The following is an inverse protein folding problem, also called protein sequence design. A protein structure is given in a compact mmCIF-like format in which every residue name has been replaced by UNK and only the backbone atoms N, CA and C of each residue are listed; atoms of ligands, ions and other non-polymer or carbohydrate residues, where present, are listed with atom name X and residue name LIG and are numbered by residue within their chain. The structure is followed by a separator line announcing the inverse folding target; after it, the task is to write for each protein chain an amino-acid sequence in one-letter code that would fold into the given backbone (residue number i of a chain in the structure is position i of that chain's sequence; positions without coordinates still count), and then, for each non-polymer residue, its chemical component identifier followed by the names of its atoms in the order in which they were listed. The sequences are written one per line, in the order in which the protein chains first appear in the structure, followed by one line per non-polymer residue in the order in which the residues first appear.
data_IF_578958519291
#
_entry.id   IF_578958519291
#
_cell.length_a   1.000
_cell.length_b   1.000
_cell.length_c   1.000
_cell.angle_alpha   90.00
_cell.angle_beta   90.00
_cell.angle_gamma   90.00
#
_symmetry.space_group_name_H-M   'P 1'
#
loop_
_entity.id
_entity.type
_entity.pdbx_description
1 polymer ?
#
# COMPACT_ATOMS: atom_id res chain seq x y z
N UNK A 1 1.85 -5.07 20.88
CA UNK A 1 2.35 -3.68 22.28
C UNK A 1 3.00 -2.97 22.67
N UNK A 2 4.34 -3.22 21.78
CA UNK A 2 5.50 -2.51 22.31
C UNK A 2 6.09 -1.68 20.22
N UNK A 3 5.63 -2.00 19.66
CA UNK A 3 5.82 -1.53 18.21
C UNK A 3 5.79 0.59 18.18
N UNK A 4 4.60 0.66 18.60
CA UNK A 4 4.44 2.03 18.28
C UNK A 4 5.24 2.98 19.19
N UNK A 5 6.05 2.49 19.78
CA UNK A 5 7.19 3.58 20.43
C UNK A 5 8.30 3.79 20.01
N UNK A 6 8.98 2.82 19.32
CA UNK A 6 9.91 3.47 18.85
C UNK A 6 10.69 4.74 17.34
N UNK A 7 9.15 5.12 17.11
CA UNK A 7 9.79 5.92 16.10
C UNK A 7 9.32 7.37 16.49
N UNK A 8 9.29 7.49 17.99
CA UNK A 8 9.02 8.86 18.82
C UNK A 8 10.12 9.65 18.82
N UNK A 9 11.24 9.52 18.98
CA UNK A 9 12.32 10.24 19.23
C UNK A 9 13.45 10.62 18.60
N UNK A 10 13.44 11.63 17.47
CA UNK A 10 14.35 12.67 17.03
C UNK A 10 13.18 14.01 16.41
N UNK A 11 12.61 14.46 16.68
CA UNK A 11 11.73 15.76 15.56
C UNK A 11 12.76 17.01 16.32
N UNK A 12 14.67 16.69 15.24
CA UNK A 12 14.42 18.21 15.18
C UNK A 12 13.75 19.08 14.36
N UNK A 13 13.04 20.22 15.33
CA UNK A 13 12.60 21.51 14.63
C UNK A 13 13.21 22.34 13.53
N UNK A 14 13.27 21.38 12.60
CA UNK A 14 13.77 22.43 11.05
C UNK A 14 12.35 23.69 11.18
N UNK A 15 12.59 25.16 10.61
CA UNK A 15 11.83 25.66 10.41
C UNK A 15 10.84 25.29 9.35
N UNK A 16 10.00 25.34 9.58
CA UNK A 16 9.18 24.97 8.25
C UNK A 16 8.96 25.89 7.19
N UNK A 17 9.58 25.65 5.83
CA UNK A 17 9.30 26.15 4.63
C UNK A 17 8.35 27.53 4.58
N UNK A 18 8.12 28.85 3.71
CA UNK A 18 6.37 29.01 3.52
C UNK A 18 6.31 28.29 2.53
N UNK A 19 5.15 28.54 3.00
CA UNK A 19 3.98 27.35 2.22
C UNK A 19 4.16 28.21 0.74
N UNK A 20 4.98 27.48 -0.28
CA UNK A 20 4.55 27.84 -1.42
C UNK A 20 2.60 26.99 -2.04
N UNK A 21 3.12 27.93 -3.12
CA UNK A 21 2.08 27.51 -3.74
C UNK A 21 1.53 26.31 -4.23
N UNK A 22 1.03 24.91 -3.95
CA UNK A 22 1.20 23.85 -4.34
C UNK A 22 0.70 23.29 -5.89
N UNK A 23 1.50 22.54 -6.34
CA UNK A 23 1.45 22.45 -7.81
C UNK A 23 -0.21 21.96 -8.17
N UNK A 24 -0.64 22.40 -9.02
CA UNK A 24 -2.00 21.79 -9.81
C UNK A 24 -2.51 20.64 -10.47
N UNK A 25 -1.37 20.52 -10.69
CA UNK A 25 -0.99 19.25 -11.88
C UNK A 25 -0.03 18.88 -11.76
N UNK A 26 0.48 16.99 -12.07
CA UNK A 26 1.44 16.60 -12.51
C UNK A 26 2.37 16.74 -13.70
N UNK A 27 3.89 16.77 -13.61
CA UNK A 27 4.57 16.62 -14.33
C UNK A 27 4.09 15.41 -15.66
N UNK A 28 3.95 15.68 -17.05
CA UNK A 28 3.52 14.37 -18.07
C UNK A 28 4.77 13.58 -17.63
N UNK A 29 6.08 13.91 -17.54
CA UNK A 29 6.85 12.12 -17.11
C UNK A 29 6.08 11.41 -15.88
N UNK A 30 5.21 12.02 -15.47
CA UNK A 30 4.80 10.67 -14.30
C UNK A 30 2.95 9.95 -14.33
N UNK A 31 2.90 10.68 -15.85
CA UNK A 31 2.01 9.72 -16.80
C UNK A 31 2.69 8.32 -16.98
N UNK A 32 1.81 6.82 -16.67
CA UNK A 32 2.27 5.77 -17.10
C UNK A 32 0.88 5.22 -17.37
N UNK A 33 1.34 4.87 -18.59
CA UNK A 33 -0.25 3.66 -19.59
C UNK A 33 -0.26 2.54 -19.27
N UNK A 34 -1.09 2.13 -19.09
CA UNK A 34 -1.31 -0.03 -19.20
C UNK A 34 -1.66 -0.39 -20.69
N UNK A 35 -1.20 -1.41 -21.34
CA UNK A 35 -1.87 -2.27 -21.93
C UNK A 35 -2.05 -3.61 -20.97
N UNK A 36 -3.17 -4.24 -21.46
CA UNK A 36 -3.77 -5.32 -20.31
C UNK A 36 -3.97 -6.43 -21.74
N UNK A 37 -2.86 -7.15 -21.53
CA UNK A 37 -3.33 -8.74 -22.26
C UNK A 37 -3.87 -9.46 -21.43
N UNK A 38 -4.29 -10.95 -22.01
CA UNK A 38 -5.32 -12.16 -21.24
C UNK A 38 -4.91 -13.42 -22.32
N UNK A 39 -5.05 -14.64 -21.87
CA UNK A 39 -4.83 -15.77 -22.72
C UNK A 39 -5.17 -17.00 -21.44
N UNK A 40 -6.58 -17.59 -22.65
CA UNK A 40 -6.45 -19.31 -21.75
C UNK A 40 -5.81 -19.95 -22.49
N UNK A 41 -5.21 -20.87 -21.77
CA UNK A 41 -4.34 -21.64 -22.52
C UNK A 41 -4.82 -23.07 -21.97
N UNK A 42 -5.55 -23.94 -21.94
CA UNK A 42 -6.07 -25.14 -21.67
C UNK A 42 -6.95 -25.23 -20.60
N UNK A 43 -6.34 -24.67 -18.92
CA UNK A 43 -7.03 -24.37 -17.87
C UNK A 43 -6.34 -23.41 -16.90
N UNK A 44 -5.43 -22.65 -17.86
CA UNK A 44 -4.67 -21.56 -16.90
C UNK A 44 -4.76 -20.79 -17.54
N UNK A 45 -5.39 -19.61 -16.69
CA UNK A 45 -5.97 -17.71 -17.25
C UNK A 45 -4.40 -17.18 -16.99
N UNK A 46 -4.01 -16.54 -17.65
CA UNK A 46 -3.03 -15.56 -18.52
C UNK A 46 -3.25 -14.29 -18.49
N UNK A 47 -3.02 -13.07 -17.36
CA UNK A 47 -3.29 -11.59 -17.10
C UNK A 47 -2.08 -11.36 -17.09
N UNK A 48 -1.49 -10.25 -18.05
CA UNK A 48 -0.50 -9.75 -17.90
C UNK A 48 -0.22 -7.56 -18.44
N UNK A 49 0.16 -6.97 -17.93
CA UNK A 49 0.59 -5.58 -18.12
C UNK A 49 1.79 -5.16 -18.68
N UNK A 50 1.60 -4.84 -20.25
CA UNK A 50 2.35 -3.46 -20.05
C UNK A 50 2.54 -1.96 -19.67
N UNK A 51 3.48 -1.39 -19.94
CA UNK A 51 3.85 0.56 -19.45
C UNK A 51 4.24 0.26 -20.78
N UNK A 52 3.49 2.37 -21.02
CA UNK A 52 3.99 3.12 -22.02
C UNK A 52 4.46 3.96 -20.69
N UNK A 53 5.63 4.96 -20.81
CA UNK A 53 6.15 6.03 -20.33
C UNK A 53 6.66 7.29 -21.33
N UNK A 54 7.30 7.63 -20.61
CA UNK A 54 7.91 9.38 -21.14
C UNK A 54 9.23 8.40 -21.64
N UNK A 55 10.01 7.62 -20.74
CA UNK A 55 11.16 6.86 -21.10
C UNK A 55 10.92 5.51 -21.45
N UNK A 56 11.51 5.33 -22.87
CA UNK A 56 11.72 4.24 -23.82
C UNK A 56 12.24 3.05 -22.47
N UNK A 57 13.36 3.74 -22.31
CA UNK A 57 14.70 2.57 -21.45
C UNK A 57 13.31 1.72 -20.33
N UNK A 58 12.93 2.92 -19.56
CA UNK A 58 12.15 2.22 -18.73
C UNK A 58 11.44 0.92 -19.04
N UNK A 59 10.33 1.42 -20.28
CA UNK A 59 9.12 1.02 -20.64
C UNK A 59 9.83 -0.90 -21.40
N UNK A 60 11.03 -0.49 -21.88
CA UNK A 60 11.71 -2.04 -22.60
C UNK A 60 12.55 -2.72 -21.02
N UNK A 61 13.09 -2.23 -20.02
CA UNK A 61 13.23 -2.55 -18.68
C UNK A 61 11.93 -3.57 -18.28
N UNK A 62 11.21 -2.69 -17.91
CA UNK A 62 9.98 -3.11 -17.43
C UNK A 62 9.24 -4.38 -18.15
N UNK A 63 8.51 -4.06 -19.42
CA UNK A 63 8.07 -5.12 -20.21
C UNK A 63 8.85 -5.86 -20.14
N UNK A 64 9.97 -6.09 -20.51
CA UNK A 64 11.38 -6.82 -20.52
C UNK A 64 11.05 -8.09 -19.22
N UNK A 65 10.80 -7.85 -18.15
CA UNK A 65 10.58 -8.25 -16.58
C UNK A 65 9.21 -8.93 -16.57
N UNK A 66 8.34 -8.52 -17.18
CA UNK A 66 6.41 -9.02 -17.59
C UNK A 66 7.52 -10.50 -18.24
N UNK A 67 7.12 -10.02 -19.20
CA UNK A 67 7.49 -11.48 -20.14
C UNK A 67 8.50 -12.19 -19.93
N UNK A 68 9.96 -12.67 -18.73
CA UNK A 68 10.39 -13.03 -18.61
C UNK A 68 9.84 -13.73 -17.40
N UNK A 69 8.69 -12.87 -16.67
CA UNK A 69 8.04 -13.97 -15.21
C UNK A 69 6.83 -14.88 -16.54
N UNK A 70 6.37 -14.79 -17.60
CA UNK A 70 5.59 -15.35 -18.13
C UNK A 70 6.31 -16.67 -18.66
N UNK A 71 7.10 -16.22 -19.42
CA UNK A 71 8.24 -17.30 -19.85
C UNK A 71 8.86 -18.42 -18.86
N UNK A 72 9.05 -17.87 -17.80
CA UNK A 72 9.52 -18.75 -16.54
C UNK A 72 8.13 -19.49 -16.10
N UNK A 73 7.44 -19.10 -15.91
CA UNK A 73 6.30 -19.63 -14.77
C UNK A 73 4.99 -20.32 -15.77
N UNK A 74 4.55 -19.53 -17.11
CA UNK A 74 3.83 -20.73 -18.02
C UNK A 74 4.07 -22.22 -18.08
N UNK A 75 5.18 -22.60 -18.55
CA UNK A 75 5.30 -23.85 -18.48
C UNK A 75 5.11 -24.44 -17.28
N UNK A 76 5.91 -23.92 -15.96
CA UNK A 76 5.26 -25.05 -14.55
C UNK A 76 4.21 -25.21 -14.71
N UNK A 77 2.93 -24.22 -14.61
CA UNK A 77 1.55 -24.38 -14.81
C UNK A 77 1.26 -25.37 -15.40
N UNK A 78 1.65 -25.39 -16.77
CA UNK A 78 1.16 -26.31 -17.54
C UNK A 78 1.57 -27.96 -17.38
N UNK A 79 2.99 -28.21 -16.31
CA UNK A 79 3.04 -29.37 -16.35
C UNK A 79 2.38 -29.72 -15.41
N UNK A 80 1.77 -29.09 -14.44
CA UNK A 80 1.48 -29.69 -13.32
C UNK A 80 -0.10 -31.11 -14.04
N UNK A 81 0.57 -32.46 -13.73
CA UNK A 81 -0.51 -33.54 -14.16
C UNK A 81 -1.69 -33.50 -13.94
N UNK A 82 -2.64 -32.75 -13.20
CA UNK A 82 -3.56 -32.52 -12.92
C UNK A 82 -4.56 -31.65 -14.42
N UNK A 83 -5.47 -32.22 -15.00
CA UNK A 83 -6.03 -31.36 -16.03
C UNK A 83 -7.22 -30.98 -15.24
N UNK A 84 -7.67 -31.06 -13.88
CA UNK A 84 -8.88 -30.13 -13.59
C UNK A 84 -8.34 -29.03 -12.92
N UNK A 85 -7.12 -28.58 -12.66
CA UNK A 85 -6.45 -27.66 -12.05
C UNK A 85 -6.71 -26.29 -12.98
N UNK A 86 -7.50 -25.45 -12.14
CA UNK A 86 -7.57 -23.61 -12.46
C UNK A 86 -6.77 -23.53 -11.78
N UNK A 87 -5.64 -22.52 -12.66
CA UNK A 87 -4.48 -22.21 -11.90
C UNK A 87 -4.57 -20.33 -12.97
N UNK A 88 -4.24 -19.50 -12.15
CA UNK A 88 -4.20 -18.44 -12.90
C UNK A 88 -2.71 -17.54 -12.69
N UNK A 89 -1.88 -17.27 -13.71
CA UNK A 89 -0.75 -16.22 -13.48
C UNK A 89 -1.26 -14.90 -14.12
N UNK A 90 -1.47 -14.05 -13.33
CA UNK A 90 -1.28 -12.44 -13.37
C UNK A 90 -0.19 -11.41 -12.94
N UNK A 91 0.53 -11.21 -14.11
CA UNK A 91 1.39 -10.62 -14.09
C UNK A 91 1.49 -8.77 -14.12
N UNK A 92 1.49 -8.20 -12.79
CA UNK A 92 0.93 -6.94 -13.01
C UNK A 92 1.97 -5.99 -12.60
N UNK A 93 1.99 -4.38 -13.15
CA UNK A 93 2.66 -3.97 -12.46
C UNK A 93 2.22 -2.28 -12.15
N UNK A 94 2.70 -2.15 -10.60
CA UNK A 94 2.01 -1.35 -9.92
C UNK A 94 3.15 -0.39 -10.16
N UNK A 95 2.56 1.02 -10.00
CA UNK A 95 3.53 2.16 -9.63
C UNK A 95 3.11 2.94 -9.06
N UNK A 96 4.30 3.87 -8.22
CA UNK A 96 3.82 4.80 -7.33
C UNK A 96 5.07 6.01 -7.59
N UNK A 97 4.57 7.28 -7.12
CA UNK A 97 5.87 8.60 -7.41
C UNK A 97 5.91 8.70 -6.43
N UNK A 98 7.38 9.79 -6.52
CA UNK A 98 7.94 10.80 -5.68
C UNK A 98 8.81 11.66 -6.35
N UNK A 99 9.04 12.62 -5.65
CA UNK A 99 9.88 13.95 -5.59
C UNK A 99 9.04 14.64 -7.06
N UNK A 100 10.43 14.95 -7.96
CA UNK A 100 9.93 15.74 -9.01
C UNK A 100 9.89 14.96 -10.27
N UNK A 101 10.41 13.72 -10.30
CA UNK A 101 10.50 13.05 -11.50
C UNK A 101 10.17 11.48 -11.48
N UNK A 102 10.58 10.86 -10.16
CA UNK A 102 10.86 9.92 -10.00
C UNK A 102 9.50 8.80 -9.67
N UNK A 103 9.61 7.47 -10.84
CA UNK A 103 8.27 6.59 -10.74
C UNK A 103 9.08 5.17 -10.12
N UNK A 104 8.77 5.13 -9.51
CA UNK A 104 9.19 3.25 -8.82
C UNK A 104 8.21 2.07 -9.64
N UNK A 105 8.20 1.48 -9.95
CA UNK A 105 7.48 -0.03 -10.39
C UNK A 105 7.99 -1.24 -10.09
N UNK A 106 7.04 -2.06 -9.35
CA UNK A 106 7.04 -3.08 -8.90
C UNK A 106 6.26 -3.95 -9.76
N UNK A 107 6.83 -5.24 -10.17
CA UNK A 107 6.59 -6.17 -11.21
C UNK A 107 6.37 -7.07 -10.61
N UNK A 108 5.11 -7.27 -10.75
CA UNK A 108 4.60 -8.91 -9.81
C UNK A 108 3.80 -9.78 -10.38
N UNK A 109 4.80 -11.16 -10.13
CA UNK A 109 3.81 -12.40 -11.12
C UNK A 109 3.29 -13.26 -9.95
N UNK A 110 1.97 -12.98 -9.81
CA UNK A 110 1.22 -13.67 -9.15
C UNK A 110 0.50 -15.04 -9.40
N UNK A 111 1.07 -15.88 -8.84
CA UNK A 111 0.21 -17.85 -9.02
C UNK A 111 -0.88 -17.69 -8.13
N UNK A 112 -1.94 -18.47 -8.68
CA UNK A 112 -2.95 -18.94 -8.24
C UNK A 112 -3.36 -20.46 -8.31
N UNK A 113 -3.72 -21.14 -7.07
CA UNK A 113 -4.61 -22.39 -7.51
C UNK A 113 -5.79 -22.14 -6.93
N UNK A 114 -6.76 -22.26 -7.37
CA UNK A 114 -8.20 -22.47 -6.71
C UNK A 114 -9.04 -21.72 -5.64
N UNK A 115 -8.21 -19.68 -6.23
CA UNK A 115 -7.99 -18.49 -5.66
C UNK A 115 -7.18 -18.83 -4.18
N UNK A 116 -6.31 -19.80 -4.16
CA UNK A 116 -5.17 -19.42 -3.28
C UNK A 116 -4.31 -19.45 -3.67
N UNK A 117 -2.91 -17.88 -3.10
CA UNK A 117 -1.47 -17.64 -3.61
C UNK A 117 -0.82 -18.54 -3.40
N UNK A 118 -0.40 -19.12 -4.45
CA UNK A 118 0.94 -19.95 -4.14
C UNK A 118 2.26 -19.46 -4.45
N UNK A 119 2.36 -18.68 -5.14
CA UNK A 119 3.95 -17.68 -4.85
C UNK A 119 3.45 -16.25 -5.66
N UNK A 120 4.47 -15.18 -5.44
CA UNK A 120 4.51 -13.97 -5.78
C UNK A 120 5.91 -13.30 -6.08
N UNK A 121 6.79 -14.15 -6.80
CA UNK A 121 7.84 -13.54 -7.39
C UNK A 121 7.54 -11.98 -7.61
N UNK A 122 8.83 -11.04 -7.61
CA UNK A 122 8.34 -9.67 -8.04
C UNK A 122 9.97 -9.30 -8.16
N UNK A 123 9.95 -7.85 -8.94
CA UNK A 123 11.08 -6.75 -8.96
C UNK A 123 10.59 -5.75 -8.83
N UNK A 124 11.56 -4.66 -8.66
CA UNK A 124 11.20 -3.51 -7.84
C UNK A 124 12.71 -2.37 -9.26
N UNK A 125 11.82 -1.62 -9.64
CA UNK A 125 12.95 -0.73 -10.37
C UNK A 125 12.49 1.15 -10.63
N UNK A 126 13.18 1.41 -10.19
CA UNK A 126 13.20 2.96 -10.08
C UNK A 126 13.92 3.98 -11.01
N UNK A 127 12.78 4.73 -11.55
CA UNK A 127 13.93 5.62 -12.62
C UNK A 127 13.49 6.81 -12.36
N UNK A 128 14.47 7.92 -12.38
CA UNK A 128 14.11 9.13 -13.20
C UNK A 128 13.72 9.67 -14.47
N UNK A 129 12.91 9.94 -14.51
CA UNK A 129 11.62 10.32 -15.59
C UNK A 129 12.12 11.15 -16.34
N UNK A 130 12.98 12.32 -15.76
CA UNK A 130 13.50 13.45 -16.34
C UNK A 130 14.43 12.79 -17.55
N UNK A 131 15.69 12.06 -17.65
CA UNK A 131 16.36 11.51 -17.64
C UNK A 131 16.41 9.85 -18.10
N UNK A 132 15.52 9.15 -17.95
CA UNK A 132 15.22 7.92 -17.88
C UNK A 132 16.51 7.08 -17.27
N UNK A 133 17.10 7.44 -16.20
CA UNK A 133 17.95 6.44 -15.93
C UNK A 133 17.63 5.71 -14.42
N UNK A 134 18.17 4.58 -14.24
CA UNK A 134 17.41 3.90 -13.11
C UNK A 134 18.08 4.40 -11.85
N UNK A 135 17.80 4.42 -10.78
CA UNK A 135 18.52 4.93 -9.80
C UNK A 135 18.48 3.62 -8.74
N UNK A 136 19.59 3.94 -8.31
CA UNK A 136 20.03 2.49 -6.93
C UNK A 136 20.16 3.43 -5.96
N UNK A 137 20.15 2.95 -4.48
CA UNK A 137 20.22 3.12 -3.30
C UNK A 137 21.42 4.05 -3.01
N UNK A 138 22.88 3.85 -3.59
CA UNK A 138 23.90 4.19 -3.97
C UNK A 138 24.03 5.73 -4.71
N UNK A 139 22.90 6.32 -4.81
CA UNK A 139 22.65 7.39 -5.97
C UNK A 139 22.16 8.48 -4.52
N UNK A 140 21.25 7.93 -3.65
CA UNK A 140 20.76 8.43 -2.64
C UNK A 140 21.35 8.62 -1.69
N UNK A 141 22.18 7.50 -1.40
CA UNK A 141 23.19 8.07 -0.23
C UNK A 141 24.52 7.54 -0.33
N UNK A 142 25.62 8.19 0.46
CA UNK A 142 26.74 8.41 0.17
C UNK A 142 27.38 6.61 1.07
N UNK A 143 28.45 6.32 0.39
CA UNK A 143 28.94 4.92 0.79
C UNK A 143 29.27 4.65 2.08
N UNK A 144 29.34 6.04 3.12
CA UNK A 144 29.78 6.35 4.55
C UNK A 144 28.67 6.57 5.24
N UNK A 145 27.20 7.35 4.39
CA UNK A 145 26.32 7.58 5.40
C UNK A 145 26.03 6.55 6.40
N UNK A 146 25.72 7.13 7.32
CA UNK A 146 24.81 6.27 8.87
C UNK A 146 23.24 6.12 8.11
N UNK A 147 23.02 6.88 7.24
CA UNK A 147 21.34 6.07 6.56
C UNK A 147 21.43 4.38 6.46
N UNK A 148 22.71 3.80 6.55
CA UNK A 148 22.68 2.24 6.02
C UNK A 148 22.31 1.63 7.42
N UNK A 149 22.90 2.08 8.53
CA UNK A 149 22.91 1.41 9.97
C UNK A 149 21.42 1.82 10.20
N UNK A 150 20.77 2.91 10.07
CA UNK A 150 19.46 2.96 10.56
C UNK A 150 18.43 2.50 9.59
N UNK A 151 18.44 2.23 8.54
CA UNK A 151 17.86 1.38 7.66
C UNK A 151 17.61 -0.17 8.21
N UNK A 152 18.96 -0.46 8.42
CA UNK A 152 19.38 -1.99 8.74
C UNK A 152 18.63 -2.29 10.18
N UNK A 153 18.58 -1.57 10.73
CA UNK A 153 18.16 -1.19 12.24
C UNK A 153 16.61 -1.79 12.35
N UNK A 154 15.44 -0.64 11.27
CA UNK A 154 14.60 -0.64 10.97
C UNK A 154 13.66 -1.60 10.72
N UNK A 155 15.10 -2.48 9.08
CA UNK A 155 14.51 -3.37 8.75
C UNK A 155 14.76 -4.97 9.40
N UNK A 156 15.66 -5.07 10.64
CA UNK A 156 15.47 -6.16 11.27
C UNK A 156 14.50 -6.00 12.10
N UNK A 157 14.24 -5.23 13.20
CA UNK A 157 12.89 -4.65 13.56
C UNK A 157 12.03 -5.30 12.85
N UNK A 158 11.21 -4.90 11.90
CA UNK A 158 10.45 -4.77 11.48
C UNK A 158 9.85 -6.46 10.85
N UNK A 159 11.13 -6.98 10.18
CA UNK A 159 11.27 -8.65 9.70
C UNK A 159 11.07 -9.58 10.59
N UNK A 160 11.91 -9.50 11.79
CA UNK A 160 11.59 -10.05 13.12
C UNK A 160 10.29 -10.83 13.41
N UNK A 161 9.48 -9.36 13.45
CA UNK A 161 8.25 -9.73 13.90
C UNK A 161 7.25 -9.69 13.03
N UNK A 162 7.58 -9.60 11.67
CA UNK A 162 6.87 -9.27 10.47
C UNK A 162 5.36 -11.02 10.78
N UNK A 163 5.49 -11.85 10.99
CA UNK A 163 4.71 -12.79 11.50
C UNK A 163 4.52 -12.77 12.74
N UNK A 164 3.95 -12.28 13.95
CA UNK A 164 4.07 -12.47 15.46
C UNK A 164 3.73 -14.11 15.81
N UNK A 165 2.78 -15.01 14.99
CA UNK A 165 3.11 -16.23 15.27
C UNK A 165 4.27 -17.24 14.87
N UNK A 166 5.09 -16.70 14.57
CA UNK A 166 6.06 -17.84 13.58
C UNK A 166 7.60 -16.75 14.42
N UNK A 167 8.49 -17.71 14.26
CA UNK A 167 9.88 -17.41 14.30
C UNK A 167 10.47 -17.21 12.94
N UNK A 168 11.43 -16.19 13.14
CA UNK A 168 11.97 -15.92 12.05
C UNK A 168 13.58 -16.64 11.93
N UNK A 169 14.14 -17.36 11.16
CA UNK A 169 15.38 -17.52 10.77
C UNK A 169 16.58 -16.95 10.68
N UNK A 170 17.10 -16.75 12.41
CA UNK A 170 18.00 -15.54 12.58
C UNK A 170 19.54 -15.34 11.81
N UNK A 171 19.61 -16.85 11.48
CA UNK A 171 20.63 -16.27 10.41
C UNK A 171 20.34 -15.48 9.01
N UNK A 172 19.30 -16.23 8.39
CA UNK A 172 18.78 -14.99 7.31
C UNK A 172 18.65 -13.74 7.40
N UNK A 173 17.26 -13.68 8.48
CA UNK A 173 17.14 -12.07 9.35
C UNK A 173 18.35 -11.17 9.29
N UNK A 174 19.68 -11.63 9.74
CA UNK A 174 20.77 -10.95 9.91
C UNK A 174 21.28 -10.70 8.93
N UNK A 175 21.36 -11.91 7.43
CA UNK A 175 22.10 -11.85 7.05
C UNK A 175 21.20 -10.47 5.48
N UNK A 176 20.45 -9.94 5.57
CA UNK A 176 19.21 -9.38 4.90
C UNK A 176 19.39 -8.15 5.83
N UNK A 177 20.09 -7.92 6.69
CA UNK A 177 19.70 -6.47 7.09
C UNK A 177 21.75 -5.72 7.44
N UNK A 178 22.46 -6.37 6.31
CA UNK A 178 23.70 -5.85 5.69
C UNK A 178 23.59 -4.54 4.84
N UNK A 179 24.12 -3.64 4.85
CA UNK A 179 24.43 -2.68 4.21
C UNK A 179 24.41 -3.22 2.76
N UNK A 180 25.41 -4.31 2.67
CA UNK A 180 25.61 -5.07 1.23
C UNK A 180 24.15 -5.53 0.85
N UNK A 181 23.46 -6.21 1.53
CA UNK A 181 22.18 -6.79 0.98
C UNK A 181 21.19 -5.46 1.01
N UNK A 182 21.16 -4.41 1.23
CA UNK A 182 20.58 -3.81 1.26
C UNK A 182 20.52 -3.13 -0.03
N UNK A 183 21.56 -2.30 -0.52
CA UNK A 183 22.11 -2.39 -1.46
C UNK A 183 21.48 -3.19 -2.63
N UNK A 184 21.16 -4.55 -2.68
CA UNK A 184 20.70 -5.26 -3.58
C UNK A 184 19.31 -5.80 -3.62
N UNK A 185 18.62 -5.53 -2.28
CA UNK A 185 17.21 -5.50 -2.32
C UNK A 185 16.57 -5.09 -3.08
N UNK A 186 15.61 -4.93 -3.41
CA UNK A 186 14.15 -4.49 -4.19
C UNK A 186 13.79 -3.17 -3.34
N UNK A 187 13.71 -2.08 -3.94
CA UNK A 187 13.13 -1.22 -3.35
C UNK A 187 12.43 -0.24 -4.09
N UNK A 188 11.57 0.66 -3.19
CA UNK A 188 10.44 1.89 -4.26
C UNK A 188 10.85 2.87 -3.22
N UNK A 189 10.71 4.31 -4.10
CA UNK A 189 10.11 5.23 -3.74
C UNK A 189 8.92 5.65 -3.64
N UNK A 190 8.26 5.94 -2.43
CA UNK A 190 7.18 6.43 -2.43
C UNK A 190 7.25 7.72 -2.29
N UNK A 191 5.78 8.03 -1.93
CA UNK A 191 5.82 10.06 -1.68
C UNK A 191 6.10 10.63 -0.21
N UNK A 192 6.43 9.69 0.54
CA UNK A 192 6.61 9.94 1.74
C UNK A 192 7.49 8.54 2.93
N UNK A 193 8.32 7.96 2.13
CA UNK A 193 8.94 6.57 2.56
C UNK A 193 9.57 5.87 1.71
N UNK A 194 10.83 5.21 1.61
CA UNK A 194 11.05 4.33 1.31
C UNK A 194 10.61 2.97 1.44
N UNK A 195 10.57 1.94 0.41
CA UNK A 195 10.07 0.66 1.11
C UNK A 195 11.13 -0.11 0.69
N UNK A 196 11.23 -1.55 1.29
CA UNK A 196 11.97 -2.42 1.11
C UNK A 196 10.96 -3.16 0.38
N UNK A 197 10.99 -4.37 0.37
CA UNK A 197 10.24 -5.89 -0.51
C UNK A 197 11.13 -7.03 -0.45
N UNK A 198 10.16 -7.62 -0.01
CA UNK A 198 10.91 -9.50 0.44
C UNK A 198 10.22 -10.22 -0.03
N UNK A 199 10.44 -11.60 -0.37
CA UNK A 199 9.35 -12.80 -0.37
C UNK A 199 9.39 -13.19 1.15
N UNK A 200 8.23 -13.41 1.64
CA UNK A 200 7.84 -14.00 2.54
C UNK A 200 8.22 -15.08 3.18
N UNK A 201 8.09 -16.32 2.37
CA UNK A 201 8.95 -17.12 2.34
C UNK A 201 10.37 -17.52 2.54
N UNK A 202 10.85 -16.57 2.40
CA UNK A 202 12.59 -16.38 2.79
C UNK A 202 13.13 -16.21 4.06
N UNK A 203 12.21 -15.91 5.17
CA UNK A 203 11.65 -16.01 6.88
C UNK A 203 10.89 -16.89 7.41
N UNK A 204 10.02 -16.94 6.45
CA UNK A 204 8.37 -17.60 6.89
C UNK A 204 8.53 -18.67 6.13
N UNK A 205 8.71 -19.97 5.71
CA UNK A 205 8.92 -20.71 4.30
C UNK A 205 7.34 -21.18 4.23
N UNK A 206 6.36 -21.16 4.95
CA UNK A 206 4.63 -21.30 4.70
C UNK A 206 4.12 -19.89 4.34
N UNK A 207 4.69 -18.95 4.06
CA UNK A 207 3.73 -17.50 3.49
C UNK A 207 4.02 -17.37 2.00
N UNK A 208 2.81 -17.27 1.13
CA UNK A 208 3.19 -16.46 0.02
C UNK A 208 3.21 -15.32 -0.77
N UNK A 209 2.57 -14.69 0.55
CA UNK A 209 2.60 -12.89 0.58
C UNK A 209 4.06 -12.18 0.31
N UNK A 210 4.37 -10.73 0.02
CA UNK A 210 5.20 -10.24 0.20
C UNK A 210 5.18 -9.61 1.32
N UNK A 211 6.50 -9.28 2.00
CA UNK A 211 6.38 -8.42 3.48
C UNK A 211 7.30 -7.03 2.76
N UNK A 212 6.70 -6.19 3.11
CA UNK A 212 6.72 -4.39 3.01
C UNK A 212 7.96 -4.22 4.36
N UNK A 213 8.96 -3.65 4.31
CA UNK A 213 9.23 -2.70 5.24
C UNK A 213 9.26 -1.20 4.89
N UNK A 214 8.57 -0.48 5.68
CA UNK A 214 8.51 1.31 5.07
C UNK A 214 9.52 1.96 6.20
N UNK A 215 10.61 2.66 5.35
CA UNK A 215 11.29 3.82 5.99
C UNK A 215 10.83 4.92 5.58
N UNK A 216 10.30 5.84 6.91
CA UNK A 216 9.85 7.26 6.46
C UNK A 216 11.20 7.89 6.20
N UNK A 217 10.37 9.00 5.02
CA UNK A 217 11.82 9.66 4.49
C UNK A 217 12.42 10.61 5.99
N UNK A 218 11.34 11.46 6.92
CA UNK A 218 11.98 11.80 8.02
C UNK A 218 13.19 10.88 8.52
N UNK A 219 13.18 10.05 8.82
CA UNK A 219 14.04 9.19 10.02
C UNK A 219 15.20 9.24 8.94
N UNK A 220 15.54 9.26 7.11
CA UNK A 220 16.73 9.18 7.10
C UNK A 220 17.36 10.51 5.55
N UNK A 221 16.27 11.08 5.60
CA UNK A 221 16.58 12.40 4.73
C UNK A 221 17.68 13.69 5.47
N UNK A 222 18.03 13.59 6.33
CA UNK A 222 19.53 14.43 6.69
C UNK A 222 20.65 13.52 6.29
N UNK A 223 20.48 12.43 5.77
CA UNK A 223 21.41 11.71 4.93
C UNK A 223 22.05 11.40 3.98
N UNK A 224 20.96 11.95 3.24
CA UNK A 224 20.68 11.82 1.55
C UNK A 224 21.84 12.67 1.29
N UNK A 225 21.92 11.87 -0.05
CA UNK A 225 22.77 13.39 -1.26
C UNK A 225 22.04 14.05 -1.57
N UNK A 226 22.68 15.42 -1.95
CA UNK A 226 21.31 16.56 -2.67
C UNK A 226 20.70 15.63 -4.21
N UNK A 227 21.07 14.95 -4.87
CA UNK A 227 20.04 13.84 -5.60
C UNK A 227 19.31 13.05 -4.84
N UNK A 228 19.72 12.71 -3.98
CA UNK A 228 18.25 11.81 -3.08
C UNK A 228 17.52 12.43 -3.08
N UNK A 229 17.66 13.86 -2.35
CA UNK A 229 16.64 14.51 -1.80
C UNK A 229 15.67 15.03 -2.43
N UNK A 230 16.22 15.32 -3.80
CA UNK A 230 15.55 15.74 -5.13
C UNK A 230 14.49 14.70 -5.50
N UNK A 231 14.88 13.51 -5.33
CA UNK A 231 13.78 12.40 -5.83
C UNK A 231 13.38 12.34 -4.81
N UNK A 232 12.95 12.49 -3.51
CA UNK A 232 12.16 12.35 -2.59
C UNK A 232 11.34 13.53 -2.23
N UNK A 233 11.79 14.65 -2.96
CA UNK A 233 10.71 16.17 -2.34
C UNK A 233 9.63 15.99 -2.86
N UNK A 234 8.41 15.59 -2.21
CA UNK A 234 7.06 16.01 -2.40
C UNK A 234 6.41 17.03 -2.08
N UNK A 235 7.40 18.75 -1.19
CA UNK A 235 6.47 19.23 -1.08
C UNK A 235 5.61 20.06 -1.33
N UNK A 236 5.42 19.97 -2.75
CA UNK A 236 4.94 20.78 -3.94
C UNK A 236 3.85 19.88 -4.21
N UNK A 237 3.67 18.76 -3.78
CA UNK A 237 1.81 18.16 -4.21
C UNK A 237 0.93 18.15 -3.30
N UNK A 238 0.20 18.52 -3.39
CA UNK A 238 -1.11 17.95 -2.36
C UNK A 238 -1.52 16.23 -2.26
N UNK A 239 -1.86 16.22 -0.99
CA UNK A 239 -1.81 14.88 -0.80
C UNK A 239 -3.26 14.68 -0.23
N UNK A 240 -4.35 13.59 0.03
CA UNK A 240 -5.14 13.01 0.31
C UNK A 240 -5.18 11.23 0.33
N UNK A 241 -6.15 10.38 1.28
CA UNK A 241 -6.52 9.13 1.36
C UNK A 241 -7.47 9.22 1.12
N UNK A 242 -7.44 8.24 -0.08
CA UNK A 242 -8.87 7.57 -0.44
C UNK A 242 -8.56 5.92 0.31
N UNK A 243 -9.95 5.61 0.90
CA UNK A 243 -10.22 5.08 1.98
C UNK A 243 -11.43 4.54 1.63
N UNK A 244 -11.35 3.06 1.75
CA UNK A 244 -12.42 1.75 1.24
C UNK A 244 -12.71 1.01 2.87
N UNK A 245 -14.23 1.12 3.19
CA UNK A 245 -14.27 0.27 3.81
C UNK A 245 -15.74 -1.55 2.89
N UNK A 246 -15.84 -2.03 4.29
CA UNK A 246 -16.55 -3.12 3.80
C UNK A 246 -15.63 -4.79 3.12
N UNK A 247 -14.69 -4.34 3.14
CA UNK A 247 -14.47 -5.29 1.77
C UNK A 247 -13.52 -6.69 2.82
N UNK A 248 -12.49 -7.49 1.72
CA UNK A 248 -12.86 -7.40 0.23
C UNK A 248 -13.60 -8.08 -0.41
N UNK A 249 -14.07 -7.57 -1.68
CA UNK A 249 -15.20 -8.65 -2.36
C UNK A 249 -14.63 -8.99 -3.63
N UNK A 250 -15.17 -9.78 -4.30
CA UNK A 250 -14.33 -10.65 -5.47
C UNK A 250 -14.15 -9.97 -6.59
N UNK A 251 -15.53 -9.73 -6.69
CA UNK A 251 -15.67 -8.79 -7.81
C UNK A 251 -15.62 -7.35 -7.58
N UNK A 252 -15.89 -6.50 -6.89
CA UNK A 252 -15.82 -4.89 -6.98
C UNK A 252 -14.30 -4.70 -6.28
N UNK A 253 -14.20 -5.13 -5.27
CA UNK A 253 -12.39 -4.88 -5.23
C UNK A 253 -11.46 -5.31 -6.31
N UNK A 254 -11.84 -6.90 -6.77
CA UNK A 254 -10.15 -6.75 -7.42
C UNK A 254 -10.72 -6.13 -8.46
N UNK A 255 -11.70 -5.04 -9.05
CA UNK A 255 -11.95 -4.05 -10.45
C UNK A 255 -11.28 -3.06 -9.75
N UNK A 256 -11.72 -2.69 -8.62
CA UNK A 256 -11.48 -1.55 -7.82
C UNK A 256 -9.60 -1.28 -7.73
N UNK A 257 -8.76 -2.35 -7.40
CA UNK A 257 -7.53 -2.65 -7.35
C UNK A 257 -6.30 -2.32 -8.94
N UNK A 258 -7.41 -3.06 -9.77
CA UNK A 258 -6.93 -2.87 -11.31
C UNK A 258 -6.70 -1.15 -11.43
N UNK A 259 -7.99 -0.96 -11.13
CA UNK A 259 -8.27 0.79 -11.72
C UNK A 259 -7.00 1.56 -10.57
N UNK A 260 -7.27 1.24 -9.36
CA UNK A 260 -6.41 2.10 -8.09
C UNK A 260 -4.54 2.15 -9.21
N UNK A 261 -4.19 0.92 -9.44
CA UNK A 261 -3.13 0.25 -9.92
C UNK A 261 -2.57 1.23 -11.24
N UNK A 262 -3.77 1.20 -12.15
CA UNK A 262 -3.14 2.13 -13.17
C UNK A 262 -3.45 3.79 -12.96
N UNK A 263 -3.72 4.21 -12.18
CA UNK A 263 -4.09 5.47 -11.69
C UNK A 263 -2.81 5.90 -11.09
N UNK A 264 -2.14 4.47 -10.49
CA UNK A 264 -0.82 4.54 -9.13
C UNK A 264 -1.62 5.40 -8.35
N UNK A 265 -2.28 5.34 -7.86
CA UNK A 265 -3.15 5.20 -6.83
C UNK A 265 -2.95 4.20 -5.50
N UNK A 266 -2.28 4.71 -3.79
CA UNK A 266 -2.15 3.49 -2.94
C UNK A 266 -3.58 4.11 -2.25
N UNK A 267 -4.26 3.34 -1.45
CA UNK A 267 -5.54 3.49 -0.73
C UNK A 267 -5.12 2.71 0.47
N UNK A 268 -6.14 2.95 1.24
CA UNK A 268 -6.12 2.51 3.17
C UNK A 268 -7.80 1.58 2.81
N UNK A 269 -7.73 0.00 3.05
CA UNK A 269 -8.39 -0.67 3.00
C UNK A 269 -8.82 -0.52 4.52
N UNK A 270 -10.37 -0.88 5.22
CA UNK A 270 -10.42 -0.79 6.08
C UNK A 270 -11.55 -2.49 5.86
N UNK A 271 -10.62 -3.53 6.34
CA UNK A 271 -11.47 -4.28 6.01
C UNK A 271 -12.39 -5.34 7.09
N UNK A 272 -13.69 -5.92 6.83
CA UNK A 272 -13.92 -7.13 7.87
C UNK A 272 -13.39 -8.45 7.96
N UNK A 273 -13.15 -8.73 9.14
CA UNK A 273 -12.53 -9.68 9.10
C UNK A 273 -12.90 -11.08 8.92
N UNK A 274 -14.16 -11.33 8.63
CA UNK A 274 -14.74 -12.29 8.24
C UNK A 274 -15.11 -12.48 6.68
N UNK A 275 -14.94 -11.37 5.86
CA UNK A 275 -14.67 -11.28 4.54
C UNK A 275 -13.04 -11.74 4.48
N UNK A 276 -12.50 -11.06 5.16
CA UNK A 276 -10.75 -11.67 4.79
C UNK A 276 -10.91 -12.98 4.76
N UNK A 277 -11.41 -13.92 5.74
CA UNK A 277 -11.49 -15.31 5.49
C UNK A 277 -12.42 -16.16 4.21
N UNK A 278 -13.31 -15.31 3.89
CA UNK A 278 -13.91 -15.77 2.42
C UNK A 278 -13.24 -15.35 1.56
N UNK A 279 -12.47 -14.32 1.34
CA UNK A 279 -11.87 -13.31 0.28
C UNK A 279 -10.17 -13.42 0.34
N UNK A 280 -9.51 -13.94 1.17
CA UNK A 280 -8.23 -14.44 1.58
C UNK A 280 -7.23 -13.70 0.40
N UNK A 281 -7.64 -14.42 -0.93
CA UNK A 281 -6.45 -14.07 -2.03
C UNK A 281 -6.56 -12.48 -2.30
N UNK A 282 -7.87 -11.88 -2.27
CA UNK A 282 -8.17 -10.73 -2.38
C UNK A 282 -7.27 -9.74 -1.41
N UNK A 283 -7.59 -10.18 0.01
CA UNK A 283 -6.63 -9.67 0.27
C UNK A 283 -5.35 -9.63 0.51
N UNK A 284 -4.59 -10.83 0.41
CA UNK A 284 -3.47 -10.71 -0.07
C UNK A 284 -2.91 -9.64 -1.20
N UNK A 285 -3.75 -9.66 -2.22
CA UNK A 285 -3.47 -8.85 -3.71
C UNK A 285 -3.87 -7.41 -3.21
N UNK A 286 -4.32 -6.76 -2.52
CA UNK A 286 -4.66 -5.26 -1.48
C UNK A 286 -3.13 -5.12 -1.38
N UNK A 287 -2.63 -6.18 -0.20
CA UNK A 287 -1.31 -6.17 0.53
C UNK A 287 -0.16 -5.81 -0.82
N UNK A 288 -0.39 -6.97 -1.34
CA UNK A 288 1.05 -7.12 -2.36
C UNK A 288 0.74 -5.96 -3.52
N UNK A 289 -0.17 -5.24 -3.40
CA UNK A 289 -0.19 -3.86 -4.34
C UNK A 289 0.27 -3.00 -3.13
N UNK A 290 0.30 -3.20 -2.28
CA UNK A 290 1.19 -1.43 -1.74
C UNK A 290 0.02 -1.15 -1.01
N UNK A 291 -1.41 -1.11 -0.56
CA UNK A 291 -2.36 -0.95 -0.06
C UNK A 291 -1.96 -0.97 1.31
N UNK A 292 -2.34 0.28 2.39
CA UNK A 292 -2.46 -0.10 3.70
C UNK A 292 -4.07 -1.42 4.10
N UNK A 293 -4.01 -2.09 5.06
CA UNK A 293 -4.98 -2.84 5.64
C UNK A 293 -4.77 -2.67 6.70
N UNK A 294 -6.39 -2.17 7.12
CA UNK A 294 -6.86 -1.51 8.21
C UNK A 294 -8.04 -2.24 9.12
N UNK A 295 -8.45 -2.31 9.98
CA UNK A 295 -9.54 -3.39 10.89
C UNK A 295 -10.67 -1.86 10.21
N UNK A 296 -11.59 -2.93 10.08
CA UNK A 296 -12.97 -2.08 9.98
C UNK A 296 -14.06 -3.28 10.98
N UNK A 297 -13.47 -3.78 12.16
CA UNK A 297 -13.64 -4.55 12.74
C UNK A 297 -13.99 -6.37 12.11
N UNK A 298 -14.23 -6.96 13.54
CA UNK A 298 -14.13 -8.41 12.72
C UNK A 298 -15.35 -9.03 12.05
N UNK A 299 -16.65 -8.26 12.31
CA UNK A 299 -17.78 -8.37 12.07
C UNK A 299 -18.48 -7.21 11.58
N UNK A 300 -19.04 -6.38 10.63
CA UNK A 300 -19.96 -5.26 10.42
C UNK A 300 -20.89 -5.12 11.32
N UNK A 301 -20.62 -4.82 12.67
CA UNK A 301 -21.92 -4.51 13.22
C UNK A 301 -21.66 -3.55 14.33
N UNK A 302 -22.99 -2.51 14.67
CA UNK A 302 -22.89 -1.62 15.13
C UNK A 302 -22.81 -2.13 16.44
N UNK A 303 -21.55 -0.99 17.05
CA UNK A 303 -20.34 -1.52 18.20
C UNK A 303 -21.03 -1.14 19.76
N UNK A 304 -21.80 -0.02 19.20
CA UNK A 304 -22.50 0.79 20.29
C UNK A 304 -23.50 -0.61 20.92
N UNK A 305 -24.31 -1.42 20.09
CA UNK A 305 -24.99 -2.62 20.62
C UNK A 305 -24.04 -3.74 20.71
N UNK A 306 -23.18 -3.99 20.96
CA UNK A 306 -22.08 -4.62 21.59
C UNK A 306 -21.95 -4.67 23.14
N UNK A 307 -21.83 -5.82 23.78
CA UNK A 307 -20.96 -6.13 24.80
C UNK A 307 -19.18 -6.09 24.68
N UNK A 308 -18.72 -5.05 25.56
CA UNK A 308 -17.38 -5.33 26.04
C UNK A 308 -16.61 -6.08 25.75
N UNK A 309 -16.79 -7.60 26.40
CA UNK A 309 -16.22 -9.00 26.10
C UNK A 309 -16.32 -9.24 24.55
N UNK A 310 -17.27 -8.94 23.86
CA UNK A 310 -17.55 -9.46 21.94
C UNK A 310 -16.85 -8.59 21.60
N UNK A 311 -16.49 -7.13 22.09
CA UNK A 311 -15.62 -6.14 20.96
C UNK A 311 -14.12 -6.59 21.59
N UNK A 312 -13.83 -7.16 22.44
CA UNK A 312 -12.43 -7.34 22.57
C UNK A 312 -12.30 -8.62 21.78
N UNK A 313 -13.26 -9.81 21.81
CA UNK A 313 -13.09 -11.30 20.94
C UNK A 313 -12.84 -10.97 19.62
N UNK A 314 -13.65 -9.86 19.14
CA UNK A 314 -13.59 -9.34 17.96
C UNK A 314 -12.65 -8.98 17.37
N UNK A 315 -11.61 -7.93 18.39
CA UNK A 315 -10.41 -6.84 18.21
C UNK A 315 -9.34 -7.83 18.09
N UNK A 316 -9.41 -9.46 19.24
CA UNK A 316 -8.54 -9.86 19.06
C UNK A 316 -7.96 -10.92 17.98
N UNK A 317 -9.47 -11.51 17.13
CA UNK A 317 -10.23 -11.95 16.10
C UNK A 317 -9.94 -11.09 14.77
N UNK A 318 -10.10 -10.29 14.82
CA UNK A 318 -8.91 -9.58 13.72
C UNK A 318 -7.67 -9.26 13.61
N UNK A 319 -7.14 -9.06 14.83
CA UNK A 319 -6.13 -9.07 14.88
C UNK A 319 -5.25 -10.57 14.26
N UNK A 320 -5.98 -12.00 15.10
CA UNK A 320 -5.32 -13.06 14.06
C UNK A 320 -5.58 -13.32 12.67
N UNK A 321 -6.93 -12.70 12.35
CA UNK A 321 -7.29 -13.23 10.56
C UNK A 321 -6.34 -12.62 9.90
N UNK A 322 -5.36 -10.98 10.14
CA UNK A 322 -4.57 -10.55 9.44
C UNK A 322 -3.41 -11.11 9.84
N UNK A 323 -3.09 -10.96 10.96
CA UNK A 323 -1.67 -11.41 11.03
C UNK A 323 -1.13 -13.10 10.34
N UNK A 324 -2.05 -13.96 10.59
CA UNK A 324 -2.34 -15.55 9.67
C UNK A 324 -2.14 -14.92 8.24
N UNK A 325 -3.23 -14.22 7.60
CA UNK A 325 -3.36 -13.57 6.59
C UNK A 325 -1.82 -13.32 5.36
N UNK A 326 -1.54 -12.19 6.21
CA UNK A 326 -0.15 -11.16 5.49
C UNK A 326 1.07 -11.19 6.41
N UNK A 327 0.71 -11.45 8.18
CA UNK A 327 1.91 -11.07 8.54
C UNK A 327 1.58 -10.03 9.60
N UNK A 328 0.41 -8.48 9.34
CA UNK A 328 0.72 -7.68 9.85
C UNK A 328 -0.85 -7.19 10.39
N UNK A 329 -0.75 -7.02 11.90
CA UNK A 329 -1.72 -6.66 12.42
C UNK A 329 -2.50 -5.47 12.36
N UNK A 330 -4.41 -5.09 12.44
CA UNK A 330 -4.18 -3.67 12.45
C UNK A 330 -3.84 -2.77 13.46
N UNK A 331 -3.60 -1.33 12.94
CA UNK A 331 -2.62 -0.42 14.15
C UNK A 331 -3.64 0.62 14.19
N UNK A 332 -4.45 0.61 13.08
CA UNK A 332 -5.85 1.52 13.52
C UNK A 332 -7.00 0.80 12.92
N UNK A 333 -8.45 1.63 13.23
CA UNK A 333 -9.79 0.86 13.38
C UNK A 333 -10.77 2.05 12.81
N UNK A 334 -11.43 1.85 11.53
CA UNK A 334 -12.73 2.78 11.37
C UNK A 334 -13.38 1.87 11.78
N UNK A 335 -14.56 2.44 12.85
CA UNK A 335 -15.81 1.58 13.48
C UNK A 335 -17.10 1.53 12.19
N UNK A 336 -17.56 0.10 12.47
CA UNK A 336 -18.84 0.24 11.43
C UNK A 336 -19.68 0.95 11.27
N UNK A 337 -20.19 1.98 10.54
CA UNK A 337 -20.93 3.13 10.69
C UNK A 337 -20.51 4.53 11.21
N UNK A 338 -19.20 4.68 11.51
CA UNK A 338 -18.84 5.34 12.40
C UNK A 338 -19.50 5.57 13.56
N UNK A 339 -20.30 4.40 14.25
CA UNK A 339 -20.25 4.85 15.26
C UNK A 339 -19.66 3.76 16.12
N UNK A 340 -19.19 4.60 17.78
CA UNK A 340 -18.46 4.39 18.37
C UNK A 340 -19.13 5.07 19.82
N UNK A 341 -18.77 4.62 21.15
CA UNK A 341 -18.40 5.07 22.43
C UNK A 341 -17.07 5.24 23.04
N UNK A 342 -16.89 6.39 24.25
CA UNK A 342 -16.23 6.61 24.64
C UNK A 342 -15.23 4.84 25.49
N UNK A 343 -16.42 4.58 25.77
CA UNK A 343 -16.02 3.03 26.82
C UNK A 343 -15.25 1.93 26.08
N UNK A 344 -16.13 1.85 24.76
CA UNK A 344 -15.64 1.06 23.30
C UNK A 344 -14.21 1.63 23.16
N UNK A 345 -14.00 2.80 22.87
CA UNK A 345 -12.66 3.27 22.37
C UNK A 345 -11.67 2.58 22.60
N UNK A 346 -11.82 3.24 24.91
CA UNK A 346 -10.95 2.61 26.06
C UNK A 346 -10.39 1.16 25.88
N UNK A 347 -11.31 0.50 25.28
CA UNK A 347 -10.89 -1.34 24.89
C UNK A 347 -10.26 -1.41 23.87
N UNK A 348 -10.20 -0.83 22.45
CA UNK A 348 -9.40 -0.91 21.91
C UNK A 348 -8.32 -0.87 21.14
N UNK A 349 -7.83 0.16 22.27
CA UNK A 349 -6.58 0.98 22.54
C UNK A 349 -6.18 1.50 20.75
N UNK A 350 -6.41 1.21 20.15
CA UNK A 350 -5.89 2.06 19.02
C UNK A 350 -6.61 3.10 18.22
N UNK A 351 -5.96 3.94 17.55
CA UNK A 351 -6.58 5.09 16.81
C UNK A 351 -7.88 4.76 15.87
N UNK A 352 -8.57 5.57 16.08
CA UNK A 352 -10.02 5.68 15.56
C UNK A 352 -10.20 6.60 13.85
N UNK A 353 -10.25 6.30 12.87
CA UNK A 353 -10.07 6.75 11.36
C UNK A 353 -11.16 7.18 10.75
N UNK A 354 -11.76 8.30 11.03
CA UNK A 354 -13.12 8.49 9.73
C UNK A 354 -12.75 9.32 8.79
N UNK A 355 -13.31 10.23 8.22
CA UNK A 355 -13.40 10.90 7.16
C UNK A 355 -13.81 12.33 7.21
N UNK A 356 -13.35 13.60 6.46
CA UNK A 356 -13.55 14.89 6.26
C UNK A 356 -14.43 14.61 4.82
N UNK A 357 -14.41 13.69 3.73
CA UNK A 357 -15.08 13.56 2.79
C UNK A 357 -16.12 12.19 2.26
N UNK A 358 -17.25 12.60 2.45
CA UNK A 358 -18.36 11.55 2.73
C UNK A 358 -19.17 11.66 1.21
N UNK A 359 -18.38 10.38 0.51
CA UNK A 359 -19.07 10.29 -1.23
C UNK A 359 -20.19 10.08 -0.88
N UNK A 360 -20.44 9.51 -0.05
CA UNK A 360 -22.16 8.53 -0.11
C UNK A 360 -22.50 7.79 -1.20
N UNK A 361 -20.94 7.17 -1.64
CA UNK A 361 -21.57 5.46 -2.88
C UNK A 361 -22.47 4.68 -2.26
N UNK A 362 -22.11 4.65 -0.66
CA UNK A 362 -22.99 3.66 0.07
C UNK A 362 -25.03 3.77 -0.27
N UNK A 363 -24.97 5.16 -0.54
CA UNK A 363 -26.32 5.46 -1.13
C UNK A 363 -27.04 4.75 -2.35
N UNK A 364 -26.16 4.49 -3.24
CA UNK A 364 -26.62 4.36 -4.90
C UNK A 364 -26.05 5.20 -5.41
N UNK A 365 -25.84 6.27 -5.01
CA UNK A 365 -25.09 7.13 -6.08
C UNK A 365 -24.30 6.72 -7.95
N UNK A 366 -24.88 7.73 -8.30
CA UNK A 366 -23.92 7.33 -9.37
C UNK A 366 -22.57 7.96 -9.05
N UNK A 367 -21.80 7.49 -10.07
CA UNK A 367 -20.05 7.58 -10.32
C UNK A 367 -20.28 9.14 -10.51
N UNK A 368 -20.59 10.09 -11.25
CA UNK A 368 -21.09 11.32 -11.38
C UNK A 368 -21.43 12.41 -10.17
N UNK A 369 -22.38 11.60 -9.60
CA UNK A 369 -23.03 12.11 -8.31
C UNK A 369 -21.76 11.90 -7.42
N UNK A 370 -20.93 10.58 -7.19
CA UNK A 370 -19.68 10.68 -5.84
C UNK A 370 -18.88 11.92 -6.50
N UNK A 371 -18.15 11.35 -7.99
CA UNK A 371 -17.33 12.88 -8.43
C UNK A 371 -18.26 13.71 -8.16
N UNK A 372 -19.32 14.53 -8.02
CA UNK A 372 -19.32 15.72 -7.21
C UNK A 372 -18.87 16.16 -6.37
N UNK A 373 -19.07 15.22 -5.20
CA UNK A 373 -18.91 15.40 -3.65
C UNK A 373 -16.91 15.44 -3.75
N UNK A 374 -16.40 14.71 -4.51
CA UNK A 374 -15.29 14.86 -4.71
C UNK A 374 -14.62 16.15 -5.40
N UNK A 375 -14.90 16.71 -6.50
CA UNK A 375 -14.54 17.35 -6.48
C UNK A 375 -14.96 18.99 -5.99
N UNK A 376 -15.85 18.89 -5.42
CA UNK A 376 -16.29 19.96 -4.60
C UNK A 376 -15.77 19.95 -2.53
N UNK A 377 -15.28 18.73 -1.74
CA UNK A 377 -15.25 18.74 -0.54
C UNK A 377 -13.63 18.53 -0.52
N UNK A 378 -12.91 17.81 -1.43
CA UNK A 378 -11.54 17.18 -1.37
C UNK A 378 -10.67 18.37 -1.07
N UNK A 379 -9.91 18.22 -0.13
CA UNK A 379 -8.45 19.48 -0.24
C UNK A 379 -7.77 18.24 0.58
N UNK A 380 -6.36 19.73 0.61
CA UNK A 380 -4.86 18.80 0.67
C UNK A 380 -5.08 18.56 2.30
N UNK A 381 -4.98 17.17 2.54
CA UNK A 381 -4.98 16.60 3.49
C UNK A 381 -6.20 15.62 3.78
N UNK A 382 -7.24 15.53 3.26
CA UNK A 382 -8.48 14.57 3.55
C UNK A 382 -8.21 13.41 3.15
N UNK A 383 -8.99 12.89 4.06
CA UNK A 383 -9.37 11.13 4.30
C UNK A 383 -11.01 11.10 3.81
N UNK A 384 -11.32 10.37 2.47
CA UNK A 384 -12.22 10.41 1.72
C UNK A 384 -12.43 9.02 1.63
N UNK A 385 -14.20 8.69 2.28
CA UNK A 385 -14.86 7.41 2.04
C UNK A 385 -15.45 7.10 1.05
N UNK A 386 -14.95 5.99 0.46
CA UNK A 386 -15.93 5.32 -0.17
C UNK A 386 -15.72 3.33 0.47
N UNK A 387 -16.72 2.89 -0.15
CA UNK A 387 -16.86 0.91 0.14
C UNK A 387 -16.83 0.26 -1.01
N UNK A 388 -16.15 -0.63 -1.16
CA UNK A 388 -15.24 -1.05 -1.97
C UNK A 388 -15.83 -2.31 -2.54
N UNK A 389 -17.26 -2.30 -2.02
CA UNK A 389 -18.30 -3.84 -1.87
C UNK A 389 -19.63 -3.29 -3.11
N UNK A 390 -19.64 -2.25 -3.32
CA UNK A 390 -20.40 -1.68 -3.81
C UNK A 390 -20.63 -1.37 -5.64
N UNK A 391 -20.99 -1.82 -5.76
CA UNK A 391 -20.91 -2.14 -7.80
C UNK A 391 -20.92 -0.79 -8.69
N UNK A 392 -20.57 0.19 -8.16
CA UNK A 392 -20.30 1.39 -8.99
C UNK A 392 -19.11 1.86 -8.23
N UNK A 393 -18.51 1.49 -7.21
CA UNK A 393 -17.37 2.38 -6.50
C UNK A 393 -16.08 1.85 -7.38
N UNK A 394 -15.90 0.82 -8.50
CA UNK A 394 -14.76 0.48 -9.15
C UNK A 394 -14.06 1.38 -10.27
N UNK A 395 -15.84 2.07 -10.60
CA UNK A 395 -15.49 3.02 -11.76
C UNK A 395 -15.34 4.43 -10.95
N UNK A 396 -16.08 5.18 -10.00
CA UNK A 396 -16.36 5.69 -8.77
C UNK A 396 -14.86 6.37 -8.37
N UNK A 397 -14.06 4.79 -8.03
CA UNK A 397 -12.68 4.95 -7.30
C UNK A 397 -11.40 5.55 -8.30
N UNK A 398 -11.70 4.53 -9.89
CA UNK A 398 -10.91 4.88 -11.20
C UNK A 398 -10.68 6.87 -11.20
N UNK A 399 -12.69 6.98 -11.50
CA UNK A 399 -12.69 8.41 -11.59
C UNK A 399 -11.81 9.53 -10.97
N UNK A 400 -12.08 8.92 -9.18
CA UNK A 400 -11.17 9.89 -8.19
C UNK A 400 -10.21 9.83 -8.17
N UNK A 401 -9.60 8.91 -8.91
CA UNK A 401 -8.22 8.63 -8.22
C UNK A 401 -7.40 9.25 -9.82
N UNK A 402 -7.90 9.43 -11.35
CA UNK A 402 -7.72 9.73 -12.08
C UNK A 402 -7.70 11.53 -11.59
N UNK A 403 -9.10 12.06 -11.32
CA UNK A 403 -8.94 12.97 -11.01
C UNK A 403 -8.06 13.87 -10.49
N UNK A 404 -7.95 13.21 -9.16
CA UNK A 404 -6.99 13.66 -8.18
C UNK A 404 -5.47 14.05 -8.70
N UNK A 405 -5.58 12.76 -9.66
CA UNK A 405 -3.91 13.14 -10.23
C UNK A 405 -4.11 14.12 -10.88
N UNK A 406 -4.99 14.03 -12.22
CA UNK A 406 -4.80 15.72 -12.69
C UNK A 406 -5.14 16.95 -12.18
N UNK A 407 -5.32 16.89 -10.65
CA UNK A 407 -5.52 18.06 -9.87
C UNK A 407 -4.32 18.56 -8.70
N UNK A 408 -2.97 17.70 -9.01
CA UNK A 408 -1.85 17.54 -8.12
C UNK A 408 -1.80 17.31 -6.68
N UNK A 409 -3.07 15.86 -6.91
CA UNK A 409 -2.88 15.20 -5.78
C UNK A 409 -2.14 13.63 -5.45
N UNK A 410 -1.26 13.17 -4.77
CA UNK A 410 -0.73 11.89 -4.56
C UNK A 410 -2.13 11.48 -3.50
N UNK A 411 -2.27 10.15 -4.46
CA UNK A 411 -3.11 9.54 -3.59
C UNK A 411 -2.61 8.43 -2.65
N UNK A 412 -2.34 8.93 -1.11
CA UNK A 412 -1.30 7.64 -0.53
C UNK A 412 -2.40 7.05 1.10
N UNK A 413 -1.77 6.44 1.68
CA UNK A 413 -2.16 5.62 2.65
C UNK A 413 -2.25 6.81 4.00
N UNK A 414 -3.82 6.51 4.48
CA UNK A 414 -3.67 7.71 5.78
C UNK A 414 -2.30 7.52 6.79
N UNK A 415 -1.70 6.18 7.09
CA UNK A 415 -0.28 6.30 7.58
C UNK A 415 0.47 7.23 7.09
N UNK A 416 1.02 7.38 5.83
CA UNK A 416 1.88 8.05 4.69
C UNK A 416 1.18 9.88 4.99
N UNK A 417 -0.31 9.84 4.90
CA UNK A 417 -0.95 11.02 4.98
C UNK A 417 -0.39 12.09 6.20
N UNK A 418 -0.73 11.29 7.45
CA UNK A 418 -0.05 11.37 8.73
C UNK A 418 1.62 11.62 9.12
N UNK A 419 2.24 10.34 8.01
CA UNK A 419 3.60 10.89 8.30
C UNK A 419 4.13 12.13 7.56
N UNK A 420 3.67 12.49 6.64
CA UNK A 420 3.68 13.85 5.91
C UNK A 420 3.65 15.25 6.56
N UNK A 421 2.07 15.44 7.10
CA UNK A 421 1.72 16.28 8.03
C UNK A 421 2.07 16.01 9.27
N UNK A 422 2.92 15.24 9.91
CA UNK A 422 4.25 15.20 10.96
C UNK A 422 2.96 15.35 12.23
N UNK A 423 1.58 14.30 12.17
CA UNK A 423 0.90 14.32 12.75
C UNK A 423 0.91 12.73 13.63
N UNK A 424 0.95 12.57 14.73
CA UNK A 424 0.70 11.37 15.51
C UNK A 424 -0.31 11.24 15.30
N UNK A 425 -0.70 9.69 15.19
CA UNK A 425 -2.09 8.95 15.87
C UNK A 425 -2.25 8.42 17.34
N UNK A 426 -2.42 8.90 17.58
CA UNK A 426 -2.31 8.68 19.04
C UNK A 426 -3.76 7.70 19.46
N UNK A 427 -3.76 6.64 20.05
CA UNK A 427 -4.69 5.82 20.46
C UNK A 427 -5.84 6.01 21.51
N UNK A 428 -6.96 5.94 21.17
CA UNK A 428 -8.17 6.30 21.87
C UNK A 428 -9.04 7.83 21.19
N UNK A 429 -7.82 8.20 20.20
CA UNK A 429 -8.50 9.48 19.71
C UNK A 429 -9.20 9.36 18.18
N UNK A 430 -10.01 10.38 17.95
CA UNK A 430 -10.52 10.30 16.20
C UNK A 430 -10.44 11.13 15.34
N UNK A 431 -9.98 10.71 14.25
CA UNK A 431 -9.34 11.37 13.51
C UNK A 431 -10.24 11.67 11.98
N UNK A 432 -10.40 13.07 11.50
CA UNK A 432 -11.39 12.99 10.34
C UNK A 432 -10.48 13.68 9.45
N UNK A 433 -9.35 14.01 9.72
CA UNK A 433 -8.43 14.77 8.56
C UNK A 433 -7.00 14.62 9.22
N UNK A 434 -5.96 15.26 8.76
CA UNK A 434 -4.78 15.73 9.14
C UNK A 434 -5.14 16.84 9.94
N UNK A 435 -4.58 17.85 10.95
CA UNK A 435 -5.19 18.53 11.92
C UNK A 435 -6.22 18.75 11.86
N UNK A 436 -7.47 17.48 12.09
CA UNK A 436 -8.45 17.67 12.94
C UNK A 436 -9.23 16.62 13.90
N UNK A 437 -7.95 16.34 14.94
CA UNK A 437 -8.32 15.42 15.92
C UNK A 437 -9.25 15.53 16.99
N UNK A 438 -10.67 14.94 16.71
CA UNK A 438 -11.33 15.11 17.93
C UNK A 438 -10.93 13.91 18.89
N UNK A 439 -10.92 15.05 20.35
CA UNK A 439 -11.08 14.27 21.68
C UNK A 439 -12.17 13.15 22.07
#
# INVERSE_FOLDING_TARGET
MKRILAFLLLVLLLPLPALAEKADSFPAAFLVKYTVKDKLNQQTYLSWEYVETAQKIADDEINGLVDDYIEKLEPSMQKSSNPKRNSRLDVHVVNTRSGQSTVSFLVLARESYKRKQVQSPFDCRVYDMDTGRRIYLTDLFDEDSEAWEIMAEIVYEELDHYFPQQEADEATLRALCTKEALKETPFMLGPVSLSFHYEAKTLYPKQPSLMRVTIPYNAIRGYMTEYGERQTDNSNYKMCALTFDDGPDYANTATLLNNLRHAGAQATFFLVGDRIEEFADIALRENDENHSLQSHHYKHTDTSKSTIPRIQAYTEKMYDVMTKTWGLGPWMLRAPYGIFDYFIKAKINLPFIEWDVDTKDWTGKSSAGVMSVVRAEVKDGSIILMHDIKDKTPESGRQAAEWLFDHGFMCVTVEELFIQYQQDMTPNKVFYSVNTARE
#
